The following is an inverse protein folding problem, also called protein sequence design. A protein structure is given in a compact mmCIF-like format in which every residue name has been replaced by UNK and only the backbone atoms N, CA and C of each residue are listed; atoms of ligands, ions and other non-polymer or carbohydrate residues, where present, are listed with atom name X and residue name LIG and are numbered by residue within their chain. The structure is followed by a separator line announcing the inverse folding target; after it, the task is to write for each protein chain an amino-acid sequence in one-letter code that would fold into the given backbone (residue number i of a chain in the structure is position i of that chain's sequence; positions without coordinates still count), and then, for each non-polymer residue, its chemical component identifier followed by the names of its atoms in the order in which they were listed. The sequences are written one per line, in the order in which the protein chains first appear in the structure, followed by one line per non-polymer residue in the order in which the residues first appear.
data_IF_548383943184
#
_entry.id   IF_548383943184
#
_cell.length_a   1.000
_cell.length_b   1.000
_cell.length_c   1.000
_cell.angle_alpha   90.00
_cell.angle_beta   90.00
_cell.angle_gamma   90.00
#
_symmetry.space_group_name_H-M   'P 1'
#
loop_
_entity.id
_entity.type
_entity.pdbx_description
1 polymer ?
#
# COMPACT_ATOMS: atom_id res chain seq x y z
N UNK A 1 -62.16 -16.45 5.11
CA UNK A 1 -61.38 -17.53 4.71
C UNK A 1 -59.44 -16.95 4.96
N UNK A 2 -59.45 -17.84 6.23
CA UNK A 2 -58.08 -17.00 7.00
C UNK A 2 -57.08 -15.98 6.05
N UNK A 3 -56.79 -14.95 7.42
CA UNK A 3 -55.90 -13.86 7.09
C UNK A 3 -55.12 -14.70 8.61
N UNK A 4 -54.13 -15.83 8.78
CA UNK A 4 -53.46 -15.56 9.47
C UNK A 4 -51.97 -16.77 9.56
N UNK A 5 -50.98 -15.74 9.26
CA UNK A 5 -49.47 -16.52 9.57
C UNK A 5 -48.80 -15.15 9.26
N UNK A 6 -48.81 -14.37 10.23
CA UNK A 6 -47.30 -14.33 11.05
C UNK A 6 -46.02 -14.91 10.12
N UNK A 7 -45.17 -13.55 9.84
CA UNK A 7 -44.37 -12.91 11.06
C UNK A 7 -43.45 -13.89 11.51
N UNK A 8 -42.50 -14.25 11.01
CA UNK A 8 -41.11 -14.36 11.39
C UNK A 8 -40.08 -15.08 10.13
N UNK A 9 -39.29 -13.50 10.02
CA UNK A 9 -37.63 -13.75 8.74
C UNK A 9 -37.13 -12.54 8.82
N UNK A 10 -36.82 -11.37 9.79
CA UNK A 10 -36.08 -10.19 9.78
C UNK A 10 -35.39 -10.01 10.99
N UNK A 11 -34.27 -10.93 11.21
CA UNK A 11 -32.99 -10.65 11.84
C UNK A 11 -32.13 -11.57 11.52
N UNK A 12 -30.81 -11.38 10.44
CA UNK A 12 -30.40 -11.90 10.30
C UNK A 12 -29.41 -10.70 8.58
N UNK A 13 -29.54 -9.68 9.07
CA UNK A 13 -28.22 -9.03 8.00
C UNK A 13 -27.53 -7.61 8.45
N UNK A 14 -27.84 -7.92 10.22
CA UNK A 14 -26.73 -6.36 10.47
C UNK A 14 -25.28 -6.35 11.00
N UNK A 15 -24.33 -7.37 10.79
CA UNK A 15 -23.72 -8.19 11.43
C UNK A 15 -22.39 -7.91 10.11
N UNK A 16 -22.73 -7.25 9.03
CA UNK A 16 -21.64 -7.10 8.37
C UNK A 16 -21.24 -5.16 8.40
N UNK A 17 -22.06 -4.50 8.39
CA UNK A 17 -22.36 -3.11 9.06
C UNK A 17 -21.49 -2.73 10.34
N UNK A 18 -21.69 -3.18 11.41
CA UNK A 18 -20.61 -2.80 12.73
C UNK A 18 -19.44 -3.33 12.23
N UNK A 19 -18.79 -4.33 12.14
CA UNK A 19 -17.33 -4.24 11.81
C UNK A 19 -16.73 -3.67 10.70
N UNK A 20 -17.00 -3.17 9.60
CA UNK A 20 -16.52 -2.18 9.12
C UNK A 20 -16.50 -0.60 9.64
N UNK A 21 -17.25 -0.30 10.25
CA UNK A 21 -17.21 0.94 11.09
C UNK A 21 -16.01 0.67 12.20
N UNK A 22 -16.41 -0.38 13.16
CA UNK A 22 -15.34 -0.45 13.93
C UNK A 22 -13.84 -0.99 13.70
N UNK A 23 -13.70 -1.21 12.05
CA UNK A 23 -12.39 -1.34 11.54
C UNK A 23 -11.76 -0.20 11.35
N UNK A 24 -12.66 0.65 10.58
CA UNK A 24 -12.42 1.97 10.28
C UNK A 24 -12.02 2.81 11.93
N UNK A 25 -12.72 3.39 12.60
CA UNK A 25 -12.02 3.64 13.98
C UNK A 25 -11.08 3.19 14.27
N UNK A 26 -10.40 1.81 14.21
CA UNK A 26 -9.73 1.58 14.67
C UNK A 26 -8.09 2.10 14.32
N UNK A 27 -8.24 1.97 12.83
CA UNK A 27 -7.24 2.61 11.78
C UNK A 27 -7.09 4.17 11.82
N UNK A 28 -8.46 4.50 12.36
CA UNK A 28 -8.42 6.66 12.53
C UNK A 28 -7.66 6.44 13.60
N UNK A 29 -8.25 6.03 14.91
CA UNK A 29 -7.57 6.02 15.98
C UNK A 29 -6.14 5.69 16.26
N UNK A 30 -5.87 5.08 15.42
CA UNK A 30 -4.47 4.92 15.15
C UNK A 30 -3.28 5.77 14.01
N UNK A 31 -4.06 6.05 13.60
CA UNK A 31 -3.33 7.14 12.39
C UNK A 31 -3.50 8.68 13.50
N UNK A 32 -4.54 8.63 14.39
CA UNK A 32 -3.89 10.48 15.06
C UNK A 32 -3.32 9.99 16.12
N UNK A 33 -3.05 8.99 16.77
CA UNK A 33 -1.74 8.64 17.48
C UNK A 33 -0.72 9.01 16.95
N UNK A 34 -0.26 8.77 15.72
CA UNK A 34 1.34 8.50 14.90
C UNK A 34 1.57 10.03 15.32
N UNK A 35 2.67 10.12 15.28
CA UNK A 35 3.09 11.54 15.02
C UNK A 35 4.31 12.29 14.05
N UNK A 36 4.66 11.08 13.34
CA UNK A 36 5.70 11.26 11.85
C UNK A 36 5.64 9.61 11.42
N UNK A 37 6.56 9.90 10.20
CA UNK A 37 6.32 8.77 9.41
C UNK A 37 7.01 7.90 10.02
N UNK A 38 7.72 7.62 11.21
CA UNK A 38 8.10 6.68 11.73
C UNK A 38 7.36 5.71 12.47
N UNK A 39 6.16 6.12 12.70
CA UNK A 39 5.33 5.41 13.31
C UNK A 39 4.55 4.00 12.63
N UNK A 40 4.23 5.19 11.00
CA UNK A 40 3.84 4.25 10.01
C UNK A 40 4.82 3.34 9.42
N UNK A 41 6.43 3.48 9.31
CA UNK A 41 7.33 2.78 8.86
C UNK A 41 7.43 1.53 10.06
N UNK A 42 7.10 1.67 11.33
CA UNK A 42 7.41 0.72 12.05
C UNK A 42 6.29 -0.33 12.13
N UNK A 43 4.85 0.05 11.83
CA UNK A 43 3.61 -0.68 11.69
C UNK A 43 4.19 -1.20 10.59
N UNK A 44 4.47 -0.84 9.29
CA UNK A 44 4.46 -1.81 8.18
C UNK A 44 5.57 -2.91 8.80
N UNK A 45 6.53 -2.01 9.24
CA UNK A 45 8.05 -3.08 9.65
C UNK A 45 7.44 -4.32 10.45
N UNK A 46 6.73 -4.07 11.48
CA UNK A 46 6.39 -5.02 12.47
C UNK A 46 4.95 -5.59 12.24
N UNK A 47 4.12 -5.56 11.47
CA UNK A 47 2.76 -6.02 10.99
C UNK A 47 2.77 -6.98 9.53
N UNK A 48 3.26 -5.87 8.30
CA UNK A 48 2.65 -5.62 7.30
C UNK A 48 3.61 -7.12 6.79
N UNK A 49 3.19 -7.80 6.02
CA UNK A 49 3.54 -9.56 5.05
C UNK A 49 3.41 -9.39 3.89
N UNK A 50 3.66 -9.09 3.29
CA UNK A 50 4.00 -10.18 1.25
C UNK A 50 3.24 -10.86 1.00
N UNK A 51 2.15 -10.35 0.35
CA UNK A 51 0.95 -11.46 0.40
C UNK A 51 1.04 -11.85 -1.56
N UNK A 52 1.56 -13.10 -1.62
CA UNK A 52 2.20 -14.01 -2.89
C UNK A 52 0.72 -14.19 -3.94
N UNK A 53 -0.52 -14.51 -2.76
CA UNK A 53 -1.70 -14.36 -3.55
C UNK A 53 -2.46 -13.85 -4.09
N UNK A 54 -2.21 -12.32 -3.10
CA UNK A 54 -2.76 -10.61 -3.71
C UNK A 54 -1.80 -10.57 -4.90
N UNK A 55 -0.57 -10.77 -5.22
CA UNK A 55 0.41 -10.31 -5.98
C UNK A 55 -0.44 -10.59 -7.08
N UNK A 56 -0.45 -12.11 -7.32
CA UNK A 56 -0.76 -13.40 -8.16
C UNK A 56 -2.11 -12.75 -9.22
N UNK A 57 -2.97 -12.40 -8.25
CA UNK A 57 -4.39 -12.06 -8.70
C UNK A 57 -4.40 -10.88 -9.48
N UNK A 58 -3.65 -9.62 -8.61
CA UNK A 58 -3.15 -8.63 -9.91
C UNK A 58 -2.48 -8.78 -11.17
N UNK A 59 -1.57 -9.08 -10.71
CA UNK A 59 -0.89 -9.76 -12.14
C UNK A 59 -1.88 -10.32 -13.14
N UNK A 60 -2.56 -11.58 -12.79
CA UNK A 60 -3.57 -11.87 -13.78
C UNK A 60 -4.50 -10.76 -14.17
N UNK A 61 -4.86 -9.82 -13.33
CA UNK A 61 -5.90 -8.73 -13.54
C UNK A 61 -5.11 -7.75 -14.91
N UNK A 62 -4.15 -7.34 -14.57
CA UNK A 62 -2.70 -6.52 -15.42
C UNK A 62 -2.97 -6.85 -16.81
N UNK A 63 -2.89 -8.63 -16.76
CA UNK A 63 -2.77 -9.03 -17.84
C UNK A 63 -3.97 -9.14 -18.37
N UNK A 64 -5.12 -9.33 -18.61
CA UNK A 64 -6.74 -9.12 -19.00
C UNK A 64 -7.14 -7.63 -19.16
N UNK A 65 -6.23 -6.47 -18.56
CA UNK A 65 -7.20 -5.16 -18.50
C UNK A 65 -6.21 -4.22 -18.35
N UNK A 66 -4.80 -4.43 -18.31
CA UNK A 66 -3.58 -3.40 -18.81
C UNK A 66 -3.26 -2.98 -17.00
N UNK A 67 -3.13 -2.10 -17.16
CA UNK A 67 -2.29 -0.80 -15.97
C UNK A 67 -3.72 -0.48 -14.99
N UNK A 68 -4.62 -0.18 -16.02
CA UNK A 68 -6.13 0.44 -15.11
C UNK A 68 -6.57 -0.77 -14.46
N UNK A 69 -6.59 -2.46 -14.59
CA UNK A 69 -7.58 -3.42 -13.69
C UNK A 69 -6.19 -3.80 -12.73
N UNK A 70 -5.31 -2.65 -11.89
CA UNK A 70 -4.97 -3.08 -10.64
C UNK A 70 -5.29 -2.36 -9.92
N UNK A 71 -5.66 -3.04 -8.17
CA UNK A 71 -6.24 -2.72 -7.37
C UNK A 71 -5.23 -2.00 -6.18
N UNK A 72 -5.54 -1.15 -5.38
CA UNK A 72 -4.96 -1.28 -3.98
C UNK A 72 -5.91 -1.27 -3.43
N UNK A 73 -5.68 -2.29 -2.14
CA UNK A 73 -6.48 -2.04 -0.62
C UNK A 73 -6.94 -1.16 -0.42
N UNK A 74 -7.76 -0.44 0.33
CA UNK A 74 -8.31 0.56 1.38
C UNK A 74 -7.52 0.54 2.35
N UNK A 75 -6.65 1.96 2.96
CA UNK A 75 -5.73 1.75 4.04
C UNK A 75 -6.44 0.84 5.21
N UNK A 76 -7.38 1.12 5.18
CA UNK A 76 -8.00 0.77 6.79
C UNK A 76 -7.98 -1.13 6.39
N UNK A 77 -8.44 -1.47 5.62
CA UNK A 77 -8.65 -2.97 5.35
C UNK A 77 -7.39 -3.68 5.11
N UNK A 78 -6.04 -2.89 4.83
CA UNK A 78 -4.19 -2.66 5.16
C UNK A 78 -3.79 -3.14 6.29
N UNK A 79 -4.67 -2.18 7.50
CA UNK A 79 -4.31 -2.07 8.52
C UNK A 79 -5.15 -3.29 9.84
N UNK A 80 -6.51 -3.56 9.14
CA UNK A 80 -6.82 -4.85 9.61
C UNK A 80 -6.09 -6.60 9.16
N UNK A 81 -5.85 -6.42 7.57
CA UNK A 81 -5.20 -7.67 7.41
C UNK A 81 -4.18 -7.83 7.27
N UNK A 82 -2.58 -6.99 7.26
CA UNK A 82 -2.00 -6.93 7.45
C UNK A 82 -0.99 -7.13 6.53
N UNK A 83 -1.39 -7.59 5.28
CA UNK A 83 -0.88 -8.26 4.51
C UNK A 83 -1.48 -7.97 2.88
N UNK A 84 -0.46 -7.77 1.79
CA UNK A 84 -0.56 -7.69 0.93
C UNK A 84 0.43 -7.40 -0.17
N UNK A 85 0.27 -6.54 -1.02
CA UNK A 85 1.27 -6.79 -2.24
C UNK A 85 2.00 -4.86 -2.33
N UNK A 86 2.80 -4.99 -3.09
CA UNK A 86 3.66 -3.34 -3.11
C UNK A 86 2.37 -2.09 -3.01
N UNK A 87 2.01 -1.90 -3.87
CA UNK A 87 1.03 -0.78 -3.71
C UNK A 87 0.33 -1.07 -2.98
N UNK A 88 -0.64 -2.01 -2.07
CA UNK A 88 -1.18 -1.90 -0.75
C UNK A 88 -0.20 -1.29 0.17
N UNK A 89 0.41 -1.58 0.42
CA UNK A 89 1.62 -0.95 1.51
C UNK A 89 1.97 0.32 0.75
N UNK A 90 2.03 0.78 -0.11
CA UNK A 90 2.59 2.04 -0.82
C UNK A 90 1.05 3.08 -0.42
N UNK A 91 -0.03 2.52 -0.75
CA UNK A 91 -1.46 3.17 -0.77
C UNK A 91 -2.13 3.59 0.78
N UNK A 92 -1.65 2.77 1.83
CA UNK A 92 -1.26 2.45 3.18
C UNK A 92 -0.86 3.29 3.92
N UNK A 93 0.75 3.49 3.13
CA UNK A 93 2.04 4.49 3.73
C UNK A 93 0.97 5.71 2.84
N UNK A 94 1.31 6.15 2.06
CA UNK A 94 0.78 7.51 1.41
C UNK A 94 -0.62 7.77 2.31
N UNK A 95 -1.49 7.26 2.38
CA UNK A 95 -2.97 7.96 3.14
C UNK A 95 -2.41 8.17 4.45
N UNK A 96 -1.79 7.19 5.71
CA UNK A 96 -1.37 7.49 6.64
C UNK A 96 -0.49 8.81 7.19
N UNK A 97 0.38 8.95 6.01
CA UNK A 97 1.72 10.14 5.64
C UNK A 97 0.74 11.03 5.84
N UNK A 98 -0.18 11.05 4.67
CA UNK A 98 -0.91 12.70 4.49
C UNK A 98 -2.17 12.87 5.35
N UNK A 99 -2.37 11.98 6.13
CA UNK A 99 -2.96 12.40 7.57
C UNK A 99 -2.59 12.84 8.84
N UNK A 100 -1.18 12.18 8.69
CA UNK A 100 -0.31 12.58 10.38
C UNK A 100 0.31 14.33 9.83
N UNK A 101 0.45 14.36 8.50
CA UNK A 101 1.11 15.39 8.37
C UNK A 101 1.17 15.85 6.73
N UNK A 102 0.23 16.65 5.89
CA UNK A 102 0.05 17.21 4.97
C UNK A 102 1.40 17.30 4.43
N UNK A 103 1.78 18.18 4.91
CA UNK A 103 3.56 18.90 4.06
C UNK A 103 4.64 17.72 3.86
N UNK A 104 4.18 16.43 3.97
CA UNK A 104 4.87 15.04 3.51
C UNK A 104 4.73 15.22 2.22
N UNK A 105 3.32 15.55 1.30
CA UNK A 105 2.73 15.27 0.12
C UNK A 105 3.25 14.14 -0.23
N UNK A 106 2.71 13.13 0.58
CA UNK A 106 2.97 12.04 0.10
C UNK A 106 2.57 11.20 -1.30
N UNK A 107 3.01 10.61 -2.06
CA UNK A 107 2.66 10.29 -3.28
C UNK A 107 3.28 8.85 -3.95
N UNK A 108 2.36 8.09 -4.88
CA UNK A 108 2.92 7.43 -5.12
C UNK A 108 4.20 7.25 -6.00
N UNK A 109 5.62 6.71 -5.95
CA UNK A 109 6.80 6.81 -6.73
C UNK A 109 6.76 5.31 -7.27
N UNK A 110 6.92 5.27 -8.74
CA UNK A 110 6.25 4.09 -9.36
C UNK A 110 8.26 3.64 -9.78
N UNK A 111 8.80 2.49 -10.07
CA UNK A 111 9.96 2.18 -10.45
C UNK A 111 10.19 1.30 -11.22
N UNK A 112 10.30 1.39 -12.76
CA UNK A 112 9.90 0.47 -13.73
C UNK A 112 11.47 -0.24 -14.06
N UNK A 113 10.98 -1.45 -13.49
CA UNK A 113 12.09 -2.86 -13.53
C UNK A 113 12.45 -3.17 -14.80
N UNK A 114 13.55 -3.08 -15.25
CA UNK A 114 14.27 -3.25 -16.43
C UNK A 114 14.74 -5.04 -16.90
N UNK A 115 14.74 -5.72 -15.81
CA UNK A 115 15.10 -7.19 -16.29
C UNK A 115 14.07 -8.23 -15.85
N UNK A 116 13.15 -7.77 -15.17
CA UNK A 116 11.53 -8.48 -15.27
C UNK A 116 10.52 -8.08 -15.58
N UNK A 117 9.32 -8.68 -15.15
CA UNK A 117 8.14 -8.12 -15.80
C UNK A 117 7.42 -7.54 -14.99
N UNK A 118 7.72 -7.36 -13.40
CA UNK A 118 7.18 -6.98 -12.17
C UNK A 118 7.47 -5.78 -12.33
N UNK A 119 7.15 -4.66 -12.16
CA UNK A 119 7.05 -3.30 -11.83
C UNK A 119 6.94 -3.29 -10.57
N UNK A 120 7.51 -2.32 -9.56
CA UNK A 120 7.29 -2.09 -8.42
C UNK A 120 6.46 -0.60 -8.11
N UNK A 121 6.01 -0.14 -6.80
CA UNK A 121 5.08 0.89 -6.17
C UNK A 121 5.54 1.21 -5.19
N UNK A 122 6.05 1.97 -4.86
CA UNK A 122 6.03 2.71 -3.48
C UNK A 122 5.76 4.07 -3.05
N UNK A 123 5.59 3.89 -1.60
CA UNK A 123 5.64 5.28 -0.93
C UNK A 123 6.43 6.48 -1.01
N UNK A 124 6.53 7.46 -2.03
CA UNK A 124 7.67 8.45 -1.86
C UNK A 124 6.38 9.76 -0.92
N UNK A 125 7.91 10.63 -0.13
CA UNK A 125 7.52 11.82 0.71
C UNK A 125 8.22 12.35 1.12
N UNK A 126 8.18 13.95 1.56
CA UNK A 126 8.91 15.04 1.65
C UNK A 126 9.13 14.98 2.83
N UNK A 127 10.33 15.43 3.96
CA UNK A 127 10.68 15.85 5.14
C UNK A 127 11.93 16.80 4.81
N UNK A 128 11.33 17.83 5.54
CA UNK A 128 12.53 19.12 5.25
C UNK A 128 13.27 19.31 4.17
N UNK A 129 12.03 18.85 2.63
CA UNK A 129 12.60 19.47 1.59
C UNK A 129 13.71 18.12 0.88
N UNK A 130 13.93 17.42 1.82
CA UNK A 130 14.25 16.16 1.22
C UNK A 130 13.88 14.86 0.75
N UNK A 131 13.54 13.95 0.04
CA UNK A 131 12.95 12.89 -0.14
C UNK A 131 13.19 11.82 -0.03
N UNK A 132 11.82 10.95 0.92
CA UNK A 132 12.19 9.88 1.63
C UNK A 132 11.59 8.92 1.11
N UNK A 133 11.91 7.82 0.97
CA UNK A 133 11.04 5.87 0.35
C UNK A 133 10.60 5.20 1.43
N UNK A 134 9.75 5.43 1.14
CA UNK A 134 8.61 3.82 2.50
C UNK A 134 8.44 2.74 1.37
N UNK A 135 9.43 1.42 1.57
CA UNK A 135 9.00 0.11 0.69
C UNK A 135 8.71 -0.91 1.21
N UNK A 136 7.82 -1.59 1.79
CA UNK A 136 7.73 -2.69 2.99
C UNK A 136 6.36 -4.04 2.19
N UNK A 137 6.36 -3.45 0.79
CA UNK A 137 5.73 -4.72 -0.08
C UNK A 137 6.83 -5.02 -1.16
N UNK A 138 7.98 -5.65 -0.85
CA UNK A 138 8.72 -6.29 -2.01
C UNK A 138 9.05 -7.79 -0.99
N UNK A 139 8.85 -8.48 -2.36
CA UNK A 139 8.96 -9.97 -1.68
C UNK A 139 10.27 -10.70 -0.58
N UNK A 140 10.15 -11.65 -0.87
CA UNK A 140 11.92 -12.38 -0.32
C UNK A 140 12.87 -12.22 -1.03
N UNK A 141 13.03 -11.47 -2.13
CA UNK A 141 13.85 -12.43 -3.39
C UNK A 141 14.17 -10.66 -3.37
N UNK A 142 13.40 -9.64 -2.70
CA UNK A 142 14.02 -8.12 -2.89
C UNK A 142 13.96 -7.65 -1.78
N UNK A 143 14.17 -8.27 -0.43
CA UNK A 143 13.97 -7.60 0.53
C UNK A 143 15.05 -7.27 1.02
N UNK A 144 16.29 -6.88 0.20
CA UNK A 144 16.89 -5.48 0.65
C UNK A 144 16.24 -4.58 0.07
N UNK A 145 15.40 -3.82 -0.72
CA UNK A 145 14.26 -2.91 -0.59
C UNK A 145 13.88 -2.63 0.54
N UNK A 146 13.66 -3.50 1.34
CA UNK A 146 12.58 -2.85 2.74
C UNK A 146 12.96 -2.23 3.68
N UNK A 147 12.13 -1.13 3.59
CA UNK A 147 12.48 -0.06 4.73
C UNK A 147 11.78 1.28 4.43
N UNK A 148 12.68 2.79 4.94
CA UNK A 148 12.38 3.72 4.84
C UNK A 148 14.05 4.17 4.59
N UNK A 149 14.08 4.89 2.78
CA UNK A 149 15.12 5.26 2.50
C UNK A 149 15.31 6.67 2.05
N UNK A 150 16.47 7.03 2.43
CA UNK A 150 16.86 8.87 2.27
C UNK A 150 17.71 9.15 3.14
N UNK A 151 17.54 10.23 3.52
CA UNK A 151 17.16 11.64 2.85
C UNK A 151 17.29 11.37 1.45
N UNK A 152 16.73 11.88 0.26
CA UNK A 152 17.56 12.15 -1.22
C UNK A 152 17.03 13.69 -1.54
N UNK A 153 17.87 14.29 -2.51
CA UNK A 153 17.89 15.42 -3.19
C UNK A 153 16.75 14.93 -4.44
N UNK A 154 17.13 13.87 -4.88
CA UNK A 154 16.25 13.90 -5.97
C UNK A 154 15.83 12.26 -6.31
N UNK A 155 14.90 11.72 -6.63
CA UNK A 155 14.43 10.10 -7.24
C UNK A 155 16.04 9.09 -8.22
N UNK A 156 16.46 9.96 -8.43
CA UNK A 156 17.94 9.28 -9.45
C UNK A 156 18.66 9.00 -8.35
N UNK A 157 19.16 9.27 -7.09
CA UNK A 157 19.61 9.19 -5.71
C UNK A 157 19.21 7.84 -5.32
N UNK A 158 17.97 7.64 -5.19
CA UNK A 158 17.12 6.37 -5.07
C UNK A 158 17.23 5.43 -5.87
N UNK A 159 16.87 5.70 -7.41
CA UNK A 159 17.60 4.91 -8.48
C UNK A 159 19.00 4.58 -8.27
N UNK A 160 20.22 5.30 -7.66
CA UNK A 160 21.32 4.57 -7.73
C UNK A 160 21.57 3.64 -6.62
N UNK A 161 20.95 3.92 -5.34
CA UNK A 161 20.69 2.93 -3.95
C UNK A 161 20.10 1.42 -4.76
N UNK A 162 18.96 1.49 -5.26
CA UNK A 162 18.26 0.49 -6.07
C UNK A 162 19.63 -0.08 -7.02
N UNK A 163 20.25 0.45 -7.56
CA UNK A 163 20.85 -0.18 -8.74
C UNK A 163 21.76 -0.88 -7.75
N UNK A 164 22.77 -0.33 -6.58
CA UNK A 164 23.68 -1.06 -5.58
C UNK A 164 23.18 -2.77 -4.98
N UNK A 165 21.88 -2.89 -5.21
CA UNK A 165 21.35 -4.16 -4.33
C UNK A 165 21.28 -5.25 -4.53
N UNK A 166 22.14 -5.07 -6.01
CA UNK A 166 22.39 -6.48 -6.83
C UNK A 166 20.92 -7.53 -6.62
N UNK A 167 20.24 -7.57 -6.99
CA UNK A 167 18.51 -8.17 -7.05
C UNK A 167 17.98 -8.75 -7.99
N UNK A 168 17.99 -9.90 -7.49
CA UNK A 168 17.54 -11.01 -8.82
C UNK A 168 15.97 -10.65 -9.73
N UNK A 169 16.71 -10.59 -10.72
CA UNK A 169 15.28 -10.26 -11.66
C UNK A 169 14.90 -8.65 -11.90
N UNK A 170 15.51 -8.26 -11.35
CA UNK A 170 15.60 -6.53 -10.91
C UNK A 170 16.78 -5.55 -11.03
N UNK A 171 16.11 -4.50 -12.11
CA UNK A 171 17.34 -3.91 -12.32
C UNK A 171 16.23 -2.40 -12.39
N UNK A 172 16.29 -1.45 -11.75
CA UNK A 172 15.63 -0.21 -11.48
C UNK A 172 16.06 0.74 -12.79
N UNK A 173 15.20 1.04 -13.96
CA UNK A 173 15.04 1.30 -15.36
C UNK A 173 14.86 2.64 -15.33
N UNK A 174 14.06 2.78 -14.59
CA UNK A 174 13.66 4.43 -14.51
C UNK A 174 12.58 4.21 -12.59
N UNK A 175 12.79 5.19 -12.34
CA UNK A 175 12.19 5.93 -10.95
C UNK A 175 11.40 6.84 -11.06
N UNK A 176 10.40 7.50 -11.09
CA UNK A 176 9.62 8.59 -10.84
C UNK A 176 8.51 8.66 -10.15
N UNK A 177 8.11 10.00 -10.28
CA UNK A 177 6.61 10.21 -9.05
C UNK A 177 5.41 9.88 -10.30
N UNK A 178 4.06 8.83 -10.09
CA UNK A 178 3.43 8.63 -11.02
C UNK A 178 2.62 8.78 -10.27
N UNK A 179 1.10 9.01 -10.99
CA UNK A 179 -0.34 8.43 -10.12
C UNK A 179 -0.34 7.20 -10.87
N UNK A 180 -0.81 6.58 -9.31
CA UNK A 180 -1.47 5.29 -9.38
C UNK A 180 -2.40 4.95 -10.34
N UNK A 181 -2.09 4.10 -11.77
CA UNK A 181 -3.59 3.92 -12.31
C UNK A 181 -4.48 2.99 -12.12
N UNK A 182 -4.17 2.27 -11.29
CA UNK A 182 -5.67 1.64 -10.99
C UNK A 182 -6.36 2.06 -9.69
N UNK A 183 -7.30 1.70 -9.02
CA UNK A 183 -8.53 1.69 -8.37
C UNK A 183 -8.29 1.18 -7.15
N UNK A 184 -8.84 2.31 -6.20
CA UNK A 184 -9.26 1.43 -4.81
C UNK A 184 -10.46 0.76 -4.46
N UNK A 185 -9.99 -0.52 -3.87
CA UNK A 185 -10.49 -1.85 -4.10
C UNK A 185 -12.07 -1.17 -2.90
#
# INVERSE_FOLDING_TARGET
MNRLLLVLAMVLTAFAGSNAWAQASAYDSAVQSWKSYREVADWLNTYYTFDHSRLSQMLKQRGQGGAAALRTREPAKTFEIRSGYCTDAAGFAITSLNRINPDYKAGYVFIRNGSGSTHHWVAGFHVDGKIYVMDYGPSSEWKQMRGVHGPYDSLDEYQTFLSALSLRNFSPAEVSWKNFPGEID
#
